data_IF_089439992380
#
_entry.id   IF_089439992380
#
_cell.length_a   1.000
_cell.length_b   1.000
_cell.length_c   1.000
_cell.angle_alpha   90.00
_cell.angle_beta   90.00
_cell.angle_gamma   90.00
#
_symmetry.space_group_name_H-M   'P 1'
#
loop_
_entity.id
_entity.type
_entity.pdbx_description
1 polymer ?
#
# COMPACT_ATOMS: atom_id res chain seq x y z
N UNK A 1 12.62 5.66 -7.00
CA UNK A 1 13.88 6.35 -7.34
C UNK A 1 15.11 6.43 -6.06
N UNK A 2 16.61 6.76 -6.34
CA UNK A 2 17.47 6.52 -6.09
C UNK A 2 17.31 7.27 -4.32
N UNK A 3 17.88 6.26 -3.49
CA UNK A 3 17.82 6.54 -1.85
C UNK A 3 16.34 6.42 -1.53
N UNK A 4 15.43 6.00 -2.11
CA UNK A 4 14.10 6.25 -0.97
C UNK A 4 14.00 4.63 -1.04
N UNK A 5 14.39 3.71 -1.69
CA UNK A 5 14.42 2.43 -1.64
C UNK A 5 15.71 1.72 -0.63
N UNK A 6 15.86 0.39 0.22
CA UNK A 6 16.94 0.36 0.63
C UNK A 6 16.82 -1.32 0.55
N UNK A 7 17.11 -2.26 -0.57
CA UNK A 7 17.24 -3.34 -0.42
C UNK A 7 18.21 -4.62 0.63
N UNK A 8 18.18 -4.68 1.64
CA UNK A 8 18.78 -5.66 2.66
C UNK A 8 18.88 -6.87 2.38
N UNK A 9 19.89 -7.85 1.85
CA UNK A 9 19.65 -8.90 1.99
C UNK A 9 20.10 -9.25 3.38
N UNK A 10 18.95 -10.63 4.20
CA UNK A 10 19.22 -10.59 5.19
C UNK A 10 18.61 -12.18 5.26
N UNK A 11 19.33 -13.00 4.85
CA UNK A 11 19.38 -14.86 4.17
C UNK A 11 18.06 -15.45 5.81
N UNK A 12 16.85 -15.56 5.02
CA UNK A 12 16.12 -15.82 4.03
C UNK A 12 15.42 -15.18 3.06
N UNK A 13 15.16 -13.94 3.40
CA UNK A 13 14.76 -12.66 3.00
C UNK A 13 15.27 -11.50 2.79
N UNK A 14 14.48 -11.22 1.35
CA UNK A 14 15.15 -9.75 0.68
C UNK A 14 14.26 -8.85 1.81
N UNK A 15 14.58 -7.89 2.10
CA UNK A 15 13.80 -6.47 2.96
C UNK A 15 14.02 -5.54 2.11
N UNK A 16 13.29 -5.13 1.44
CA UNK A 16 13.16 -3.51 0.73
C UNK A 16 12.08 -2.74 1.98
N UNK A 17 13.15 -1.32 2.42
CA UNK A 17 12.80 -0.60 3.43
C UNK A 17 12.38 0.69 2.41
N UNK A 18 11.38 1.18 1.93
CA UNK A 18 10.91 2.46 1.46
C UNK A 18 11.37 3.17 2.33
N UNK A 19 12.39 4.34 2.39
CA UNK A 19 12.41 5.47 2.98
C UNK A 19 11.98 6.53 2.24
N UNK A 20 12.02 8.18 2.91
CA UNK A 20 12.04 9.33 2.22
C UNK A 20 10.37 9.50 2.05
N UNK A 21 10.76 10.01 1.09
CA UNK A 21 9.28 10.40 0.08
C UNK A 21 8.17 9.02 -0.25
N UNK A 22 9.05 8.07 0.11
CA UNK A 22 8.11 6.28 -0.17
C UNK A 22 7.52 5.64 1.17
N UNK A 23 8.13 6.61 2.47
CA UNK A 23 7.72 5.78 3.66
C UNK A 23 6.38 6.00 4.07
N UNK A 24 5.35 6.51 3.35
CA UNK A 24 4.64 7.05 3.86
C UNK A 24 3.35 7.03 2.29
N UNK A 25 4.07 6.58 1.32
CA UNK A 25 3.12 6.29 0.06
C UNK A 25 2.59 4.94 -0.23
N UNK A 26 1.32 4.45 -0.72
CA UNK A 26 0.77 3.53 -1.12
C UNK A 26 1.94 3.21 -2.58
N UNK A 27 2.47 1.91 -2.94
CA UNK A 27 3.33 1.80 -3.81
C UNK A 27 2.41 0.78 -4.72
N UNK A 28 2.57 1.41 -5.45
CA UNK A 28 1.87 0.36 -6.91
C UNK A 28 2.31 -1.14 -6.81
N UNK A 29 1.93 -2.41 -7.69
CA UNK A 29 2.06 -3.60 -7.12
C UNK A 29 3.23 -4.08 -8.13
N UNK A 30 3.87 -4.75 -7.27
CA UNK A 30 5.24 -4.74 -7.28
C UNK A 30 5.68 -6.61 -8.47
N UNK A 31 5.99 -6.38 -9.56
CA UNK A 31 6.10 -7.06 -10.70
C UNK A 31 7.23 -7.17 -10.93
N UNK A 32 7.93 -8.53 -11.83
CA UNK A 32 9.31 -8.75 -12.25
C UNK A 32 8.88 -9.74 -13.02
N UNK A 33 9.71 -9.77 -14.49
CA UNK A 33 9.95 -11.27 -15.27
C UNK A 33 11.30 -11.14 -15.06
N UNK A 34 11.65 -12.68 -14.53
CA UNK A 34 12.98 -13.59 -14.64
C UNK A 34 13.17 -13.48 -16.13
N UNK A 35 15.10 -13.55 -15.91
CA UNK A 35 15.41 -14.15 -17.37
C UNK A 35 16.01 -15.21 -17.10
N UNK A 36 16.26 -15.85 -16.58
CA UNK A 36 17.05 -16.67 -16.18
C UNK A 36 16.73 -17.73 -14.65
N UNK A 37 15.77 -18.68 -14.19
CA UNK A 37 15.95 -19.47 -13.15
C UNK A 37 16.11 -20.74 -14.33
N UNK A 38 16.82 -21.29 -15.05
CA UNK A 38 17.18 -22.53 -15.62
C UNK A 38 18.70 -23.08 -14.39
N UNK A 39 18.23 -23.42 -13.25
CA UNK A 39 18.80 -24.83 -12.37
C UNK A 39 18.57 -25.14 -11.16
N UNK A 40 17.37 -26.03 -11.06
CA UNK A 40 17.87 -26.79 -9.73
C UNK A 40 17.11 -26.72 -8.48
N UNK A 41 16.45 -26.21 -8.10
CA UNK A 41 15.40 -26.49 -6.73
C UNK A 41 14.60 -25.29 -6.71
N UNK A 42 13.55 -25.80 -7.55
CA UNK A 42 12.11 -25.52 -7.64
C UNK A 42 11.43 -26.69 -6.65
N UNK A 43 10.88 -25.79 -5.64
CA UNK A 43 10.05 -26.90 -4.44
C UNK A 43 8.73 -26.88 -5.06
N UNK A 44 8.27 -27.73 -5.27
CA UNK A 44 6.67 -28.69 -5.29
C UNK A 44 5.48 -27.58 -4.41
N UNK A 45 5.89 -27.35 -3.44
CA UNK A 45 5.06 -26.47 -2.78
C UNK A 45 5.38 -25.13 -2.42
N UNK A 46 4.66 -24.23 -2.21
CA UNK A 46 4.76 -22.79 -1.71
C UNK A 46 3.80 -22.63 -0.59
N UNK A 47 3.62 -21.68 1.11
CA UNK A 47 3.07 -21.03 1.43
C UNK A 47 3.44 -19.40 1.61
N UNK A 48 2.45 -19.05 1.20
CA UNK A 48 2.13 -17.26 1.42
C UNK A 48 1.22 -16.77 2.02
N UNK A 49 1.82 -15.62 2.54
CA UNK A 49 0.61 -14.75 4.02
C UNK A 49 0.10 -14.10 2.83
N UNK A 50 -1.37 -14.47 2.64
CA UNK A 50 -2.37 -13.94 1.91
C UNK A 50 -3.66 -12.96 2.58
N UNK A 51 -3.36 -12.87 4.00
CA UNK A 51 -3.56 -11.46 4.59
C UNK A 51 -2.49 -11.40 5.85
N UNK A 52 -1.91 -10.89 6.04
CA UNK A 52 -0.80 -10.12 7.04
C UNK A 52 -1.38 -10.34 8.32
N UNK A 53 -1.12 -10.87 9.51
CA UNK A 53 -1.93 -10.75 10.78
C UNK A 53 -1.65 -9.12 11.09
N UNK A 54 -2.44 -8.73 12.17
CA UNK A 54 -2.36 -7.16 12.57
C UNK A 54 -2.80 -7.52 13.41
N UNK A 55 -1.56 -7.17 14.64
CA UNK A 55 -1.77 -6.99 16.39
C UNK A 55 -2.60 -5.16 16.22
N UNK A 56 -3.48 -5.75 17.45
CA UNK A 56 -4.34 -4.28 17.71
C UNK A 56 -3.30 -3.14 18.03
N UNK A 57 -3.47 -2.39 17.87
CA UNK A 57 -2.92 -1.00 18.08
C UNK A 57 -3.61 0.16 19.07
N UNK A 58 -3.24 0.01 19.95
CA UNK A 58 -3.96 0.81 21.33
C UNK A 58 -4.30 2.56 20.71
N UNK A 59 -5.48 3.05 20.42
CA UNK A 59 -5.55 4.23 20.43
C UNK A 59 -5.19 4.97 21.61
N UNK A 60 -4.31 6.20 21.22
CA UNK A 60 -4.25 7.85 21.98
C UNK A 60 -5.17 8.88 21.72
N UNK A 61 -5.86 9.13 22.49
CA UNK A 61 -6.14 10.25 22.53
C UNK A 61 -5.72 11.77 23.35
N UNK A 62 -5.34 12.69 23.08
CA UNK A 62 -4.96 13.93 23.63
C UNK A 62 -6.06 14.50 24.28
N UNK A 63 -5.82 15.09 25.41
CA UNK A 63 -6.88 15.74 25.59
C UNK A 63 -6.24 17.49 26.12
N UNK A 64 -6.17 18.61 25.41
CA UNK A 64 -5.68 19.47 25.92
C UNK A 64 -6.64 20.46 25.96
N UNK A 65 -6.66 21.33 27.85
CA UNK A 65 -7.14 22.63 28.00
C UNK A 65 -6.53 23.68 27.59
N UNK A 66 -7.02 24.76 26.50
CA UNK A 66 -6.74 26.19 26.21
C UNK A 66 -7.34 27.16 27.09
N UNK A 67 -6.96 28.61 27.16
CA UNK A 67 -7.42 29.68 27.56
C UNK A 67 -6.94 30.25 28.97
N UNK A 68 -6.27 29.22 29.62
CA UNK A 68 -6.19 29.29 31.49
C UNK A 68 -6.99 29.15 32.10
N UNK A 69 -8.26 28.53 32.26
CA UNK A 69 -8.86 28.48 32.79
C UNK A 69 -8.76 28.48 34.45
N UNK A 70 -9.48 29.25 35.12
CA UNK A 70 -9.09 29.26 37.16
C UNK A 70 -10.08 28.65 37.62
N UNK A 71 -11.30 28.00 36.69
CA UNK A 71 -11.89 27.21 37.84
C UNK A 71 -13.20 26.46 36.33
N UNK A 72 -14.19 26.30 37.11
CA UNK A 72 -15.58 25.17 36.37
C UNK A 72 -14.96 23.94 35.95
N UNK A 73 -15.68 23.17 35.03
CA UNK A 73 -15.74 21.91 34.76
C UNK A 73 -15.67 21.61 33.53
N UNK A 74 -15.81 20.52 33.19
CA UNK A 74 -16.75 19.97 31.67
C UNK A 74 -16.95 18.28 32.15
N UNK A 75 -17.97 18.01 31.14
CA UNK A 75 -18.17 16.72 31.14
C UNK A 75 -17.88 16.15 29.99
N UNK A 76 -16.94 14.97 29.85
CA UNK A 76 -16.58 13.94 28.85
C UNK A 76 -17.29 12.94 28.16
N UNK A 77 -17.71 12.72 27.28
CA UNK A 77 -18.42 12.08 26.85
C UNK A 77 -18.25 10.79 26.03
N UNK A 78 -18.48 9.34 26.08
CA UNK A 78 -17.45 8.31 24.92
C UNK A 78 -18.26 7.14 24.89
N UNK A 79 -18.91 6.38 24.11
CA UNK A 79 -19.34 5.35 23.72
C UNK A 79 -20.73 5.64 24.23
N UNK A 80 -21.56 6.47 24.04
CA UNK A 80 -23.03 7.12 24.41
C UNK A 80 -22.82 7.28 25.68
N UNK A 81 -21.83 7.27 26.80
CA UNK A 81 -21.71 7.15 28.31
C UNK A 81 -20.98 8.66 28.42
N UNK A 82 -21.28 9.18 29.35
CA UNK A 82 -20.77 10.53 30.19
C UNK A 82 -20.12 10.67 31.37
N UNK A 83 -19.38 11.13 31.64
CA UNK A 83 -17.89 11.39 32.87
C UNK A 83 -18.89 12.31 33.78
N UNK A 84 -18.82 11.64 35.48
CA UNK A 84 -19.36 13.16 36.24
C UNK A 84 -18.24 14.00 35.93
N UNK A 85 -18.71 15.38 36.21
CA UNK A 85 -17.84 16.66 36.47
C UNK A 85 -16.43 16.39 36.92
N UNK A 86 -15.75 16.75 35.79
CA UNK A 86 -14.52 16.62 35.75
C UNK A 86 -13.73 18.19 35.47
N UNK A 87 -13.07 18.49 36.65
CA UNK A 87 -12.14 19.98 37.13
C UNK A 87 -11.26 20.22 36.07
N UNK A 88 -10.86 21.72 36.50
CA UNK A 88 -10.41 22.59 34.87
C UNK A 88 -8.85 22.28 35.34
N UNK A 89 -8.41 21.56 37.18
CA UNK A 89 -7.24 21.29 37.08
C UNK A 89 -7.05 19.33 37.92
N UNK A 90 -7.25 18.85 36.94
CA UNK A 90 -7.22 17.65 37.13
C UNK A 90 -6.26 17.24 36.79
N UNK A 91 -5.58 15.99 37.73
CA UNK A 91 -4.70 14.85 37.25
C UNK A 91 -4.49 13.55 36.24
N UNK A 92 -3.47 13.03 35.79
CA UNK A 92 -3.70 12.09 34.64
C UNK A 92 -4.54 11.28 35.48
N UNK A 93 -4.49 10.70 36.94
CA UNK A 93 -4.74 9.75 38.18
C UNK A 93 -6.49 10.12 38.27
N UNK A 94 -6.68 11.13 38.53
CA UNK A 94 -8.02 11.89 38.83
C UNK A 94 -8.80 11.73 37.75
N UNK A 95 -8.30 11.89 36.16
CA UNK A 95 -8.96 11.77 34.96
C UNK A 95 -9.46 10.36 34.51
N UNK A 96 -8.62 9.44 34.95
CA UNK A 96 -8.65 8.23 34.74
C UNK A 96 -9.57 7.60 35.81
N UNK A 97 -9.85 8.17 37.03
CA UNK A 97 -11.15 7.54 37.56
C UNK A 97 -12.51 8.24 37.17
N UNK A 98 -12.38 9.19 36.49
CA UNK A 98 -13.84 9.84 35.84
C UNK A 98 -13.86 9.53 34.54
N UNK A 99 -12.83 8.73 33.58
CA UNK A 99 -13.56 8.08 32.78
C UNK A 99 -13.57 6.57 32.79
N UNK A 100 -13.27 6.12 33.82
CA UNK A 100 -13.73 4.41 34.19
C UNK A 100 -15.12 4.42 35.21
N UNK A 101 -15.37 5.95 35.45
CA UNK A 101 -16.91 5.96 36.07
C UNK A 101 -18.00 5.90 34.84
N UNK A 102 -17.62 5.80 33.53
CA UNK A 102 -18.46 5.54 32.57
C UNK A 102 -18.96 4.27 32.10
N UNK A 103 -19.87 3.88 31.86
CA UNK A 103 -20.45 2.62 31.67
C UNK A 103 -19.85 1.82 30.72
N UNK A 104 -19.61 3.02 29.58
CA UNK A 104 -19.01 2.58 28.18
C UNK A 104 -17.28 2.64 28.48
N UNK A 105 -16.54 2.48 29.69
CA UNK A 105 -15.20 2.20 29.77
C UNK A 105 -15.10 1.36 31.19
N UNK A 106 -14.69 0.07 30.75
CA UNK A 106 -14.19 -1.05 31.60
C UNK A 106 -13.18 -0.39 32.59
N UNK A 107 -12.86 -0.89 33.54
CA UNK A 107 -11.52 -0.79 34.82
C UNK A 107 -10.35 -1.55 33.75
N UNK A 108 -9.40 -0.26 33.76
CA UNK A 108 -7.84 -0.40 33.67
C UNK A 108 -7.78 -0.61 32.06
N UNK A 109 -9.09 0.55 31.05
CA UNK A 109 -8.99 0.23 29.70
C UNK A 109 -9.00 1.16 29.36
N UNK A 110 -8.97 2.72 30.29
CA UNK A 110 -8.81 4.10 29.60
C UNK A 110 -7.85 4.56 30.50
N UNK A 111 -6.38 4.06 30.41
CA UNK A 111 -5.38 4.79 31.51
C UNK A 111 -4.78 6.60 30.83
N UNK A 112 -4.70 6.63 32.04
CA UNK A 112 -3.98 8.03 31.43
C UNK A 112 -2.72 8.78 31.96
N UNK A 113 -2.16 9.06 31.20
CA UNK A 113 -1.02 9.99 31.43
C UNK A 113 -0.54 11.49 31.30
N UNK A 114 0.59 11.96 31.95
CA UNK A 114 0.76 13.42 31.64
C UNK A 114 0.01 14.20 32.47
N UNK A 115 -0.47 15.67 32.09
CA UNK A 115 -1.00 16.55 33.12
C UNK A 115 -0.32 16.97 33.86
N UNK A 116 -0.49 17.94 35.34
CA UNK A 116 -2.07 18.01 35.23
C UNK A 116 -2.54 19.35 34.54
N UNK A 117 -3.80 19.30 34.07
CA UNK A 117 -4.59 20.36 33.38
C UNK A 117 -4.40 21.90 34.74
N UNK A 118 -4.56 22.96 34.01
CA UNK A 118 -4.28 23.17 31.95
C UNK A 118 -3.24 23.24 31.48
N UNK A 119 -2.13 23.14 32.64
CA UNK A 119 -0.30 23.20 32.54
C UNK A 119 -0.17 21.98 31.52
N UNK A 120 -0.43 20.73 31.06
CA UNK A 120 -0.02 19.94 29.95
C UNK A 120 -1.27 18.93 29.57
N UNK A 121 -1.14 18.55 28.38
CA UNK A 121 -1.71 17.67 28.11
C UNK A 121 -2.03 16.75 28.88
N UNK A 122 -3.66 15.65 28.82
CA UNK A 122 -3.12 14.23 29.63
C UNK A 122 -4.08 13.74 28.52
N UNK A 123 -2.99 12.91 27.82
CA UNK A 123 -3.16 11.14 27.19
C UNK A 123 -4.10 10.48 28.01
N UNK A 124 -5.10 9.84 26.81
CA UNK A 124 -6.14 8.71 27.63
C UNK A 124 -5.73 7.66 26.04
N UNK A 125 -4.78 6.46 26.68
CA UNK A 125 -4.48 4.94 26.02
C UNK A 125 -5.93 4.21 26.20
N UNK A 126 -6.33 3.62 25.24
CA UNK A 126 -7.28 2.95 25.02
C UNK A 126 -6.46 1.47 24.92
N UNK A 127 -7.39 0.62 25.86
CA UNK A 127 -6.88 -0.68 25.91
C UNK A 127 -7.48 -1.94 26.27
N UNK A 128 -6.88 -3.39 26.28
CA UNK A 128 -8.35 -4.30 26.51
C UNK A 128 -8.88 -4.21 25.70
N UNK A 129 -10.32 -4.19 25.98
CA UNK A 129 -11.51 -4.24 25.29
C UNK A 129 -11.73 -3.25 24.46
N UNK A 130 -11.01 -1.93 24.81
CA UNK A 130 -10.91 -1.13 23.89
C UNK A 130 -9.94 -0.33 23.00
N UNK A 131 -9.54 -1.41 23.24
CA UNK A 131 -8.07 -1.67 22.50
C UNK A 131 -8.21 -1.62 20.78
N UNK A 132 -7.78 -0.96 19.76
CA UNK A 132 -8.02 -0.70 18.21
C UNK A 132 -8.73 0.63 17.98
N UNK A 133 -9.72 0.54 17.06
CA UNK A 133 -9.81 2.28 16.28
C UNK A 133 -11.41 2.28 17.53
N UNK A 134 -11.32 3.58 17.77
CA UNK A 134 -11.99 4.13 19.05
C UNK A 134 -12.54 5.71 18.09
N UNK A 135 -13.43 6.00 18.53
CA UNK A 135 -14.31 7.10 18.54
C UNK A 135 -13.15 8.39 19.01
N UNK A 136 -12.91 9.49 18.50
CA UNK A 136 -12.84 10.34 19.12
C UNK A 136 -13.69 10.94 20.74
N UNK A 137 -13.40 11.18 21.34
CA UNK A 137 -14.39 11.47 22.64
C UNK A 137 -14.82 12.68 22.40
N UNK A 138 -15.94 13.32 22.90
CA UNK A 138 -16.66 14.95 22.92
C UNK A 138 -16.52 15.36 24.18
N UNK A 139 -16.96 16.89 24.56
CA UNK A 139 -17.05 17.35 25.74
C UNK A 139 -18.07 18.58 25.69
N UNK A 140 -18.29 18.70 27.00
CA UNK A 140 -18.95 19.90 27.24
C UNK A 140 -18.42 20.71 28.13
N UNK A 141 -18.01 21.82 27.87
CA UNK A 141 -17.10 22.89 28.71
C UNK A 141 -17.86 23.69 29.58
N UNK A 142 -17.95 23.56 30.86
CA UNK A 142 -18.42 25.19 31.72
C UNK A 142 -17.19 25.38 32.61
N UNK A 143 -15.97 25.73 31.32
CA UNK A 143 -14.97 26.06 32.61
C UNK A 143 -15.05 27.84 32.43
N UNK A 144 -14.47 28.21 33.50
CA UNK A 144 -14.47 29.60 33.70
C UNK A 144 -13.28 30.40 34.36
N UNK A 145 -12.96 31.42 34.21
CA UNK A 145 -11.49 32.49 34.09
C UNK A 145 -11.01 32.70 32.74
N UNK A 146 -9.61 32.92 32.83
CA UNK A 146 -9.58 32.88 31.49
C UNK A 146 -9.77 33.75 30.31
N UNK A 147 -9.09 33.38 28.97
CA UNK A 147 -9.04 33.78 27.68
C UNK A 147 -9.58 32.71 26.85
N UNK A 148 -11.42 32.55 27.14
CA UNK A 148 -11.89 31.61 26.22
C UNK A 148 -11.44 30.10 26.74
N UNK A 149 -11.77 29.26 27.79
CA UNK A 149 -11.06 28.62 27.99
C UNK A 149 -11.92 27.67 27.81
N UNK A 150 -11.21 26.10 26.94
CA UNK A 150 -12.07 25.07 25.73
C UNK A 150 -11.06 24.20 26.20
N UNK A 151 -11.95 22.87 26.33
CA UNK A 151 -11.05 21.43 25.62
C UNK A 151 -11.08 20.89 24.87
N UNK A 152 -9.89 20.64 24.14
CA UNK A 152 -9.58 20.18 22.75
C UNK A 152 -9.18 18.90 22.74
N UNK A 153 -10.01 17.53 21.91
CA UNK A 153 -9.72 16.32 21.96
C UNK A 153 -8.92 16.39 20.56
N UNK A 154 -7.89 15.55 20.37
CA UNK A 154 -7.79 14.97 19.13
C UNK A 154 -6.41 13.44 18.86
N UNK A 155 -7.03 12.87 18.53
CA UNK A 155 -6.39 11.98 18.39
C UNK A 155 -4.57 11.94 18.05
N UNK A 156 -3.74 11.42 18.57
CA UNK A 156 -2.69 11.28 18.69
C UNK A 156 -2.02 9.75 18.43
N UNK A 157 -2.39 8.94 18.45
CA UNK A 157 -1.70 7.59 17.32
C UNK A 157 -3.58 6.63 17.58
N UNK A 158 -3.57 6.99 16.14
CA UNK A 158 -4.93 6.10 15.55
C UNK A 158 -4.52 5.05 15.80
N UNK A 159 -6.15 4.08 16.40
CA UNK A 159 -6.11 2.66 16.58
C UNK A 159 -5.45 1.76 15.18
N UNK A 160 -5.60 0.67 15.57
CA UNK A 160 -5.73 -0.30 14.54
C UNK A 160 -6.41 -1.61 14.87
N UNK A 161 -7.52 -2.11 14.39
CA UNK A 161 -8.04 -3.67 14.83
C UNK A 161 -7.41 -4.22 14.53
N UNK A 162 -7.44 -5.56 15.41
CA UNK A 162 -6.55 -6.84 15.03
C UNK A 162 -7.13 -7.43 14.01
N UNK A 163 -6.36 -7.74 12.90
CA UNK A 163 -6.92 -8.56 11.74
C UNK A 163 -6.09 -10.13 11.61
N UNK A 164 -6.96 -11.48 11.48
CA UNK A 164 -6.67 -12.17 11.15
C UNK A 164 -5.58 -12.74 10.15
N UNK A 165 -4.69 -13.45 10.46
CA UNK A 165 -3.83 -13.83 9.27
C UNK A 165 -4.47 -14.84 8.82
N UNK A 166 -3.99 -14.67 7.28
CA UNK A 166 -4.79 -15.75 6.48
C UNK A 166 -3.05 -16.56 5.78
N UNK A 167 -3.16 -17.51 5.54
CA UNK A 167 -1.78 -18.11 4.74
C UNK A 167 -2.33 -18.93 3.49
N UNK A 168 -1.93 -18.94 2.36
CA UNK A 168 -2.51 -19.77 1.19
C UNK A 168 -1.49 -21.07 1.42
N UNK A 169 -1.61 -22.12 1.18
CA UNK A 169 -1.06 -23.14 0.88
C UNK A 169 -1.14 -23.41 -0.70
N UNK A 170 0.18 -23.76 -1.51
CA UNK A 170 -0.15 -24.04 -2.97
C UNK A 170 0.78 -25.37 -3.25
N UNK A 171 0.53 -26.08 -3.80
CA UNK A 171 1.22 -27.18 -4.53
C UNK A 171 1.11 -27.29 -5.84
N UNK A 172 2.50 -27.20 -6.48
CA UNK A 172 2.54 -26.86 -7.94
C UNK A 172 1.20 -28.28 -8.57
N UNK A 173 0.86 -27.51 -9.83
CA UNK A 173 -0.19 -28.14 -10.54
C UNK A 173 -0.01 -29.61 -11.02
N UNK A 174 1.34 -29.62 -11.69
CA UNK A 174 1.91 -30.90 -12.01
C UNK A 174 2.61 -31.98 -11.02
N UNK A 175 2.33 -31.90 -9.99
CA UNK A 175 2.13 -32.76 -8.77
C UNK A 175 1.14 -34.04 -9.18
N UNK A 176 2.01 -35.06 -8.87
CA UNK A 176 0.66 -36.31 -9.31
C UNK A 176 0.43 -37.38 -8.23
N UNK A 177 1.43 -36.84 -7.05
CA UNK A 177 1.47 -38.02 -6.03
C UNK A 177 2.57 -37.68 -5.17
N UNK A 178 2.55 -38.77 -4.03
CA UNK A 178 3.41 -38.47 -2.64
C UNK A 178 2.52 -37.29 -1.36
N UNK A 179 3.44 -37.03 -0.32
CA UNK A 179 3.40 -36.39 0.48
C UNK A 179 3.76 -34.84 0.85
N UNK A 180 3.68 -34.41 2.00
CA UNK A 180 4.10 -33.09 1.87
C UNK A 180 4.23 -32.79 3.65
N UNK A 181 4.32 -32.02 4.45
CA UNK A 181 4.27 -31.85 5.55
C UNK A 181 4.65 -30.14 6.10
N UNK A 182 4.06 -29.87 7.00
CA UNK A 182 3.99 -28.26 7.31
C UNK A 182 4.29 -27.98 8.65
N UNK A 183 5.32 -27.16 8.83
CA UNK A 183 5.67 -26.58 9.92
C UNK A 183 5.12 -25.68 10.50
N UNK A 184 4.40 -25.13 11.23
CA UNK A 184 3.95 -23.98 12.28
C UNK A 184 4.45 -23.68 13.67
N UNK A 185 5.12 -22.56 14.13
CA UNK A 185 5.46 -22.42 14.87
C UNK A 185 6.65 -23.65 15.59
N UNK A 186 7.57 -23.82 14.60
CA UNK A 186 8.56 -25.01 14.73
C UNK A 186 7.77 -26.42 15.05
N UNK A 187 6.49 -26.40 15.07
CA UNK A 187 6.22 -27.98 15.49
C UNK A 187 5.90 -28.32 13.60
N UNK A 188 6.22 -29.67 13.71
CA UNK A 188 5.71 -30.05 12.25
C UNK A 188 4.50 -31.21 12.05
N UNK A 189 3.87 -31.35 11.24
CA UNK A 189 2.51 -31.73 11.22
C UNK A 189 2.70 -33.45 10.61
N UNK A 190 2.04 -34.72 10.90
CA UNK A 190 2.55 -35.83 10.35
C UNK A 190 2.01 -35.95 8.46
N UNK A 191 2.66 -36.28 7.81
CA UNK A 191 2.52 -36.47 6.50
C UNK A 191 1.35 -36.13 5.92
N UNK A 192 0.97 -35.48 5.27
CA UNK A 192 -0.41 -35.12 4.72
C UNK A 192 0.25 -34.93 3.16
N UNK A 193 -1.11 -36.18 2.51
CA UNK A 193 -1.26 -36.48 1.50
C UNK A 193 -1.34 -35.37 -0.10
N UNK A 194 -0.69 -35.40 -0.95
CA UNK A 194 -0.60 -34.15 -2.16
C UNK A 194 -2.26 -33.50 -2.59
N UNK A 195 -2.95 -34.53 -2.27
CA UNK A 195 -4.67 -33.85 -2.65
C UNK A 195 -5.32 -34.07 -1.47
N UNK A 196 -4.92 -33.93 -0.11
CA UNK A 196 -5.63 -33.85 1.21
C UNK A 196 -6.59 -32.46 0.71
N UNK A 197 -8.02 -32.97 1.62
CA UNK A 197 -9.04 -32.22 1.68
C UNK A 197 -8.55 -30.84 2.82
N UNK A 198 -9.51 -30.41 2.75
CA UNK A 198 -9.18 -28.75 3.62
C UNK A 198 -9.54 -29.41 5.10
N UNK A 199 -10.22 -30.22 5.43
CA UNK A 199 -10.58 -30.81 6.49
C UNK A 199 -9.23 -31.64 7.03
N UNK A 200 -8.94 -32.31 6.02
CA UNK A 200 -7.68 -32.68 6.60
C UNK A 200 -6.12 -31.84 6.76
N UNK A 201 -5.89 -30.97 6.16
CA UNK A 201 -5.06 -30.06 6.40
C UNK A 201 -5.36 -29.27 7.84
N UNK A 202 -6.78 -28.67 7.97
CA UNK A 202 -6.69 -28.31 8.95
C UNK A 202 -6.48 -29.34 10.65
N UNK A 203 -6.56 -30.70 10.31
CA UNK A 203 -6.77 -31.88 11.39
C UNK A 203 -5.26 -32.18 11.57
N UNK A 204 -4.34 -31.77 10.47
CA UNK A 204 -3.20 -31.84 10.74
C UNK A 204 -2.26 -30.64 11.54
N UNK A 205 -2.41 -29.68 11.09
CA UNK A 205 -2.26 -28.13 12.13
C UNK A 205 -2.88 -28.10 13.45
N UNK A 206 -4.23 -28.15 14.12
CA UNK A 206 -5.01 -28.87 15.05
C UNK A 206 -4.45 -30.02 15.98
N UNK A 207 -3.33 -30.82 15.28
CA UNK A 207 -2.65 -32.04 15.95
C UNK A 207 -1.43 -31.40 16.97
N UNK A 208 -0.96 -30.17 16.80
CA UNK A 208 -0.10 -29.61 17.21
C UNK A 208 -0.45 -29.04 18.76
N UNK A 209 0.44 -29.78 20.12
CA UNK A 209 0.22 -28.98 20.54
C UNK A 209 0.58 -27.61 20.73
N UNK A 210 0.95 -26.93 20.25
CA UNK A 210 0.77 -25.12 20.14
C UNK A 210 -0.39 -24.71 19.14
N UNK A 211 -0.92 -25.63 18.56
CA UNK A 211 -2.32 -25.35 17.81
C UNK A 211 -3.33 -24.18 18.51
N UNK A 212 -2.92 -23.26 17.51
CA UNK A 212 -4.30 -21.81 17.69
C UNK A 212 -5.42 -22.95 16.91
N UNK A 213 -6.60 -21.59 17.29
CA UNK A 213 -8.04 -22.34 16.40
C UNK A 213 -7.70 -21.88 15.10
N UNK A 214 -7.80 -22.34 14.23
CA UNK A 214 -7.71 -22.07 12.46
C UNK A 214 -8.89 -23.25 11.86
N UNK A 215 -9.42 -22.30 10.97
CA UNK A 215 -10.04 -22.58 9.37
C UNK A 215 -9.52 -23.03 8.42
N UNK A 216 -9.77 -23.97 7.89
CA UNK A 216 -9.09 -24.14 6.10
C UNK A 216 -10.46 -24.11 5.16
N UNK A 217 -9.94 -23.55 4.22
CA UNK A 217 -11.08 -23.78 2.86
C UNK A 217 -10.50 -24.15 1.89
N UNK A 218 -11.15 -24.02 0.51
CA UNK A 218 -10.26 -24.55 -0.61
C UNK A 218 -10.12 -25.91 -0.85
N UNK A 219 -9.05 -26.41 -1.83
CA UNK A 219 -8.68 -28.07 -1.65
C UNK A 219 -9.63 -28.72 -2.35
N UNK A 220 -9.35 -29.59 -2.54
CA UNK A 220 -8.20 -30.30 -2.46
C UNK A 220 -6.92 -30.12 -3.31
N UNK A 221 -5.91 -30.30 -3.23
CA UNK A 221 -4.64 -29.44 -4.37
C UNK A 221 -4.55 -30.64 -5.15
N UNK A 222 -3.71 -30.55 -5.94
CA UNK A 222 -2.95 -29.52 -6.37
C UNK A 222 -3.94 -28.32 -7.09
N UNK A 223 -5.01 -28.84 -8.07
CA UNK A 223 -5.73 -27.74 -8.92
C UNK A 223 -6.15 -26.95 -7.87
N UNK A 224 -6.47 -26.63 -6.75
CA UNK A 224 -6.62 -26.04 -5.85
C UNK A 224 -6.42 -25.66 -4.23
N UNK A 225 -6.12 -24.19 -4.39
CA UNK A 225 -4.73 -24.30 -3.49
C UNK A 225 -5.45 -23.63 -1.76
N UNK A 226 -5.06 -24.12 -0.65
CA UNK A 226 -5.89 -24.58 0.75
C UNK A 226 -5.40 -23.31 1.38
N UNK A 227 -6.93 -22.66 1.88
CA UNK A 227 -6.65 -21.12 2.47
C UNK A 227 -6.74 -21.49 4.07
N UNK A 228 -5.83 -20.81 4.74
CA UNK A 228 -5.43 -21.26 6.45
C UNK A 228 -6.21 -19.83 6.92
N UNK A 229 -7.00 -19.64 7.40
CA UNK A 229 -7.36 -18.40 8.34
C UNK A 229 -6.81 -19.30 9.71
N UNK A 230 -6.04 -17.96 10.73
CA UNK A 230 -5.92 -18.04 12.31
C UNK A 230 -7.22 -17.24 13.05
N UNK A 231 -7.88 -18.56 13.51
CA UNK A 231 -9.18 -17.16 13.81
C UNK A 231 -8.53 -16.66 14.98
N UNK A 232 -7.02 -16.54 15.56
CA UNK A 232 -6.72 -15.42 16.53
C UNK A 232 -6.59 -14.28 16.06
N UNK A 233 -6.85 -13.16 15.97
CA UNK A 233 -6.27 -11.68 15.38
C UNK A 233 -5.14 -11.53 15.98
N UNK A 234 -4.53 -11.45 15.13
CA UNK A 234 -2.94 -10.55 15.28
C UNK A 234 -2.08 -11.39 14.63
N UNK A 235 -0.78 -11.32 14.53
CA UNK A 235 0.76 -11.74 13.70
C UNK A 235 0.46 -13.25 13.96
N UNK A 236 0.64 -14.27 13.25
CA UNK A 236 1.34 -15.56 13.38
C UNK A 236 2.50 -15.65 13.24
N UNK A 237 3.17 -16.81 13.63
CA UNK A 237 4.68 -17.53 13.14
C UNK A 237 4.53 -17.97 11.39
N UNK A 238 5.65 -17.66 11.17
CA UNK A 238 5.61 -18.33 9.55
C UNK A 238 5.45 -19.81 9.39
N UNK A 239 4.41 -20.34 8.65
CA UNK A 239 4.04 -21.63 8.35
C UNK A 239 5.16 -22.12 7.09
N UNK A 240 5.69 -22.97 7.21
CA UNK A 240 6.20 -23.60 5.84
C UNK A 240 6.00 -24.67 5.40
N UNK A 241 6.52 -25.28 4.30
CA UNK A 241 6.39 -26.65 3.75
C UNK A 241 7.37 -27.44 3.33
N UNK A 242 7.82 -28.66 4.06
CA UNK A 242 8.67 -29.64 3.84
C UNK A 242 7.96 -30.67 2.87
N UNK A 243 8.48 -30.87 1.47
CA UNK A 243 7.95 -31.05 0.12
C UNK A 243 8.40 -32.76 -0.38
N UNK A 244 9.73 -33.00 0.19
CA UNK A 244 10.81 -33.89 -0.39
C UNK A 244 10.41 -35.22 -0.73
N UNK A 245 8.74 -35.26 -0.39
CA UNK A 245 8.22 -36.90 -0.65
C UNK A 245 6.97 -36.39 -1.67
N UNK A 246 6.76 -35.43 -2.44
CA UNK A 246 6.14 -35.32 -3.46
C UNK A 246 6.46 -35.82 -5.04
N UNK A 247 6.04 -36.23 -6.14
CA UNK A 247 6.41 -36.92 -6.69
C UNK A 247 5.04 -36.31 -8.22
N UNK A 248 6.01 -36.35 -9.18
CA UNK A 248 5.14 -35.16 -10.45
C UNK A 248 5.75 -33.58 -10.14
N UNK A 249 5.88 -33.27 -10.62
CA UNK A 249 6.41 -31.81 -10.85
C UNK A 249 6.86 -31.35 -11.97
N UNK A 250 6.91 -30.69 -13.34
CA UNK A 250 8.41 -30.14 -14.05
C UNK A 250 8.09 -28.50 -13.35
N UNK A 251 9.56 -28.65 -13.08
CA UNK A 251 9.97 -26.98 -12.42
C UNK A 251 9.72 -25.50 -12.98
N UNK A 252 8.49 -25.07 -13.30
CA UNK A 252 8.55 -24.27 -14.45
C UNK A 252 7.62 -23.46 -13.99
N UNK A 253 6.23 -23.08 -13.22
CA UNK A 253 5.88 -22.51 -12.55
C UNK A 253 6.12 -21.68 -11.11
N UNK A 254 6.75 -20.46 -10.99
CA UNK A 254 6.81 -19.84 -10.16
C UNK A 254 5.71 -18.91 -9.93
N UNK A 255 4.56 -18.65 -9.12
CA UNK A 255 3.51 -18.00 -8.65
C UNK A 255 4.44 -16.89 -7.61
N UNK A 256 3.79 -15.37 -8.07
CA UNK A 256 4.28 -14.82 -7.45
C UNK A 256 2.80 -14.49 -7.09
N UNK A 257 2.28 -15.01 -5.17
CA UNK A 257 1.10 -13.99 -5.10
C UNK A 257 1.21 -12.58 -3.90
N UNK A 258 1.00 -11.91 -4.47
CA UNK A 258 0.78 -10.59 -3.93
C UNK A 258 -0.18 -10.29 -3.46
N UNK A 259 -0.22 -10.15 -2.09
CA UNK A 259 -1.26 -10.30 -1.01
C UNK A 259 -1.85 -9.10 -0.88
N UNK A 260 -3.15 -8.72 -0.69
CA UNK A 260 -3.65 -7.33 -0.30
C UNK A 260 -3.27 -6.56 0.18
N UNK A 261 -3.19 -5.43 0.28
CA UNK A 261 -2.79 -3.94 1.19
C UNK A 261 -3.50 -4.03 2.75
N UNK A 262 -2.44 -4.43 3.72
CA UNK A 262 -3.43 -4.26 4.87
C UNK A 262 -3.99 -2.63 5.10
N UNK A 263 -4.87 -2.14 5.22
CA UNK A 263 -5.73 -1.04 5.80
C UNK A 263 -4.47 -0.14 6.60
N UNK A 264 -3.83 0.54 6.37
CA UNK A 264 -3.06 1.97 6.71
C UNK A 264 -2.35 1.88 7.93
N UNK A 265 -0.96 2.21 8.53
CA UNK A 265 -0.37 2.95 9.40
C UNK A 265 0.56 2.61 10.10
N UNK A 266 1.49 1.95 9.27
CA UNK A 266 2.84 0.99 9.13
C UNK A 266 3.39 0.04 8.75
N UNK A 267 4.30 0.73 7.43
CA UNK A 267 5.53 0.10 6.88
C UNK A 267 5.15 -1.14 5.76
N UNK A 268 4.82 -1.33 4.95
CA UNK A 268 4.89 -2.80 3.91
C UNK A 268 6.28 -3.27 4.28
N UNK A 269 6.51 -4.26 5.01
CA UNK A 269 7.82 -4.21 5.21
C UNK A 269 8.37 -5.45 4.39
N UNK A 270 7.90 -6.30 4.10
CA UNK A 270 8.38 -7.71 3.59
C UNK A 270 7.47 -8.16 2.37
N UNK A 271 8.92 -8.92 1.01
CA UNK A 271 8.41 -9.59 0.28
C UNK A 271 9.20 -11.00 0.33
N UNK A 272 8.09 -11.85 0.12
CA UNK A 272 8.30 -13.24 0.31
C UNK A 272 8.71 -13.90 -1.40
N UNK A 273 9.41 -14.34 -1.68
CA UNK A 273 9.37 -14.81 -3.40
C UNK A 273 10.11 -16.13 -2.76
N UNK A 274 8.61 -17.16 -3.54
CA UNK A 274 9.43 -18.42 -2.88
C UNK A 274 8.91 -19.64 -4.53
N UNK A 275 10.02 -20.21 -4.73
CA UNK A 275 10.89 -20.74 -3.46
C UNK A 275 12.09 -19.93 -3.96
N UNK A 276 12.89 -20.19 -2.84
CA UNK A 276 14.14 -19.03 -2.55
C UNK A 276 15.01 -19.24 -3.53
N UNK A 277 15.60 -17.81 -3.60
CA UNK A 277 16.70 -17.82 -5.18
C UNK A 277 18.26 -18.71 -4.17
N UNK A 278 18.12 -19.43 -5.06
CA UNK A 278 19.66 -20.10 -4.87
C UNK A 278 20.74 -19.21 -5.26
N UNK A 279 21.39 -18.75 -3.98
CA UNK A 279 22.55 -17.93 -4.07
C UNK A 279 23.63 -17.64 -5.24
N UNK A 280 23.58 -19.01 -6.02
CA UNK A 280 24.78 -19.61 -6.81
C UNK A 280 24.56 -18.59 -8.88
N UNK A 281 23.49 -18.17 -8.77
CA UNK A 281 23.08 -17.67 -10.14
C UNK A 281 22.93 -16.33 -10.35
N UNK A 282 22.78 -15.51 -9.70
CA UNK A 282 21.78 -13.98 -9.65
C UNK A 282 23.38 -13.60 -9.78
N UNK A 283 23.93 -12.86 -10.70
CA UNK A 283 25.15 -12.02 -11.10
C UNK A 283 24.24 -10.42 -10.09
N UNK A 284 25.31 -10.25 -9.13
CA UNK A 284 25.39 -9.15 -8.23
C UNK A 284 25.06 -8.00 -8.86
N UNK A 285 24.31 -7.57 -10.39
CA UNK A 285 24.15 -5.92 -10.81
C UNK A 285 23.23 -6.26 -11.80
N UNK A 286 22.14 -7.28 -11.44
CA UNK A 286 20.64 -7.34 -12.17
C UNK A 286 19.60 -6.27 -11.02
N UNK A 287 19.46 -5.05 -11.93
CA UNK A 287 18.23 -4.21 -11.04
C UNK A 287 17.14 -4.83 -11.13
N UNK A 288 15.91 -4.92 -10.21
CA UNK A 288 14.83 -5.19 -10.04
C UNK A 288 13.57 -3.82 -10.60
N UNK A 289 13.58 -3.90 -11.57
CA UNK A 289 12.36 -3.02 -12.15
C UNK A 289 11.10 -3.24 -12.12
N UNK A 290 10.65 -2.01 -10.62
CA UNK A 290 9.63 -2.50 -10.61
C UNK A 290 8.33 -1.67 -11.43
N UNK A 291 7.70 -2.03 -12.26
CA UNK A 291 6.67 -1.29 -13.12
C UNK A 291 5.36 -1.17 -12.29
N UNK A 292 4.99 -0.07 -12.54
CA UNK A 292 3.61 0.50 -12.46
C UNK A 292 2.48 -0.17 -13.00
N UNK A 293 1.43 0.29 -12.49
CA UNK A 293 -0.14 -0.15 -13.42
C UNK A 293 0.17 0.56 -14.60
N UNK A 294 0.10 0.17 -15.82
CA UNK A 294 0.49 0.64 -17.23
C UNK A 294 -0.90 0.92 -18.45
N UNK A 295 -1.33 1.41 -19.44
CA UNK A 295 -2.05 1.22 -20.00
C UNK A 295 -1.23 1.10 -21.50
N UNK A 296 -1.04 -0.09 -22.27
CA UNK A 296 -0.62 0.44 -23.60
C UNK A 296 -1.35 0.40 -24.63
N UNK A 297 -1.34 1.52 -25.61
CA UNK A 297 -2.26 2.07 -26.75
C UNK A 297 -1.56 1.66 -28.08
N UNK A 298 -1.82 1.02 -28.88
CA UNK A 298 -1.19 0.61 -30.32
C UNK A 298 -2.34 1.41 -31.18
N UNK A 299 -1.12 2.89 -31.26
CA UNK A 299 -1.91 4.22 -31.97
C UNK A 299 -2.15 3.61 -33.64
N UNK A 300 -3.33 3.68 -33.73
CA UNK A 300 -3.77 3.30 -35.19
C UNK A 300 -3.23 4.69 -36.80
N UNK A 301 -4.09 5.45 -36.51
CA UNK A 301 -4.21 6.45 -36.71
C UNK A 301 -4.56 7.63 -36.04
N UNK A 302 -3.46 9.46 -36.22
CA UNK A 302 -3.86 10.13 -35.23
C UNK A 302 -2.70 10.84 -34.89
N UNK A 303 -2.48 11.88 -34.10
CA UNK A 303 -1.35 12.47 -33.98
C UNK A 303 -1.37 13.02 -32.67
N UNK A 304 0.13 13.14 -31.74
CA UNK A 304 0.23 13.71 -30.67
C UNK A 304 1.32 14.53 -30.48
N UNK A 305 0.99 15.17 -30.10
CA UNK A 305 1.92 16.96 -29.62
C UNK A 305 2.02 17.62 -28.16
N UNK A 306 3.53 17.70 -28.54
CA UNK A 306 3.79 18.44 -27.12
C UNK A 306 4.45 19.52 -27.36
N UNK A 307 4.41 20.73 -26.76
CA UNK A 307 4.73 22.27 -26.90
C UNK A 307 5.81 22.69 -25.84
N UNK A 308 6.87 22.68 -26.04
CA UNK A 308 7.78 23.33 -24.53
C UNK A 308 7.98 24.84 -24.97
N UNK A 309 7.06 25.12 -23.57
CA UNK A 309 7.13 26.68 -23.10
C UNK A 309 8.23 26.98 -22.58
N UNK A 310 9.25 28.32 -23.14
CA UNK A 310 10.14 29.00 -22.93
C UNK A 310 10.31 30.39 -22.97
N UNK A 311 9.58 30.96 -21.69
CA UNK A 311 9.26 32.22 -22.11
C UNK A 311 10.69 33.38 -21.69
N UNK A 312 10.83 34.09 -22.69
CA UNK A 312 11.70 34.96 -22.71
C UNK A 312 11.88 36.12 -22.35
N UNK A 313 12.35 36.91 -21.79
CA UNK A 313 12.37 38.43 -21.43
C UNK A 313 13.47 39.07 -21.85
N UNK A 314 13.21 39.61 -23.33
CA UNK A 314 14.03 40.72 -23.83
C UNK A 314 14.25 41.89 -23.62
N UNK A 315 14.97 42.29 -22.79
CA UNK A 315 15.51 43.76 -22.33
C UNK A 315 16.02 44.79 -23.89
N UNK A 316 15.52 45.73 -23.62
CA UNK A 316 16.40 46.76 -24.83
C UNK A 316 17.22 47.98 -24.26
N UNK A 317 18.42 48.66 -24.42
CA UNK A 317 18.76 49.54 -24.30
C UNK A 317 18.31 50.78 -25.11
N UNK A 318 17.67 51.28 -25.07
CA UNK A 318 17.32 52.82 -26.59
C UNK A 318 16.82 52.21 -27.23
N UNK A 319 16.11 50.87 -27.49
CA UNK A 319 15.23 50.42 -28.72
C UNK A 319 16.19 49.34 -29.28
N UNK A 320 17.59 49.23 -28.74
CA UNK A 320 18.67 47.62 -29.12
C UNK A 320 18.10 46.83 -28.61
N UNK A 321 18.40 45.90 -29.00
CA UNK A 321 18.08 44.60 -27.91
C UNK A 321 19.44 44.45 -27.14
N UNK A 322 19.52 44.50 -25.63
CA UNK A 322 20.90 44.13 -25.45
C UNK A 322 20.87 42.76 -24.18
N UNK A 323 20.02 42.51 -23.30
CA UNK A 323 19.64 41.21 -22.49
C UNK A 323 18.57 40.62 -22.84
N UNK A 324 19.28 39.20 -22.78
CA UNK A 324 17.43 38.03 -22.71
C UNK A 324 18.15 37.60 -21.40
N UNK A 325 16.67 37.60 -20.76
CA UNK A 325 16.53 36.34 -19.52
C UNK A 325 15.72 35.82 -19.79
N UNK A 326 15.29 34.62 -18.68
CA UNK A 326 14.51 33.85 -19.34
C UNK A 326 13.23 34.10 -17.99
N UNK A 327 11.96 34.17 -18.41
CA UNK A 327 10.86 34.62 -17.55
C UNK A 327 10.18 33.35 -16.53
N UNK A 328 8.99 33.01 -16.06
CA UNK A 328 8.81 32.62 -15.05
C UNK A 328 8.84 31.55 -16.12
N UNK A 329 9.01 29.80 -15.36
CA UNK A 329 8.74 28.76 -15.74
C UNK A 329 7.27 28.18 -16.04
N UNK A 330 6.79 27.77 -17.26
CA UNK A 330 5.90 27.73 -17.89
C UNK A 330 5.97 26.01 -17.88
N UNK A 331 4.53 25.09 -17.73
CA UNK A 331 4.26 23.75 -17.92
C UNK A 331 4.17 23.36 -19.66
N UNK A 332 4.78 22.39 -20.23
CA UNK A 332 4.62 21.46 -21.40
C UNK A 332 2.96 21.61 -21.26
N UNK A 333 2.58 22.20 -22.53
CA UNK A 333 1.30 21.33 -23.51
C UNK A 333 1.32 20.03 -24.46
N UNK A 334 0.54 19.31 -23.66
CA UNK A 334 0.02 18.10 -24.23
C UNK A 334 -1.01 18.17 -25.07
N UNK A 335 -1.12 17.30 -26.02
CA UNK A 335 -2.62 17.30 -26.82
C UNK A 335 -2.40 15.98 -27.54
N UNK A 336 -3.19 14.88 -27.11
CA UNK A 336 -3.47 13.85 -28.54
C UNK A 336 -5.00 14.02 -28.32
N UNK A 337 -4.76 13.16 -30.27
CA UNK A 337 -5.94 13.32 -31.06
C UNK A 337 -5.75 11.55 -31.60
N UNK A 338 -6.43 10.12 -31.85
CA UNK A 338 -5.91 9.41 -31.84
C UNK A 338 -7.20 8.61 -31.78
N UNK A 339 -7.30 7.40 -32.91
CA UNK A 339 -7.87 5.65 -33.19
C UNK A 339 -6.97 5.40 -32.42
N UNK A 340 -6.97 4.24 -31.71
CA UNK A 340 -6.26 3.11 -31.29
C UNK A 340 -6.30 1.82 -31.85
N UNK A 341 -5.68 1.02 -32.23
CA UNK A 341 -5.98 -0.47 -32.96
C UNK A 341 -6.11 -1.36 -31.86
N UNK A 342 -5.09 -1.18 -31.05
CA UNK A 342 -5.64 -2.15 -29.76
C UNK A 342 -5.25 -1.79 -28.24
N UNK A 343 -5.68 -1.56 -27.52
CA UNK A 343 -5.74 -1.44 -25.79
C UNK A 343 -5.21 -2.78 -24.84
N UNK A 344 -3.95 -2.55 -24.47
CA UNK A 344 -3.48 -4.03 -23.33
C UNK A 344 -3.23 -3.52 -22.32
N UNK A 345 -3.06 -3.79 -20.82
CA UNK A 345 -3.38 -3.76 -19.49
C UNK A 345 -2.12 -4.31 -18.85
N UNK A 346 -0.93 -3.66 -18.28
CA UNK A 346 -0.28 -4.92 -17.85
C UNK A 346 -1.02 -4.95 -16.14
N UNK A 347 -0.88 -5.85 -15.39
CA UNK A 347 -0.76 -5.41 -13.83
C UNK A 347 -2.01 -6.16 -13.44
N UNK A 348 -2.93 -7.23 -13.65
CA UNK A 348 -3.88 -8.30 -13.42
C UNK A 348 -5.38 -7.80 -12.93
N UNK A 349 -6.33 -8.41 -14.42
CA UNK A 349 -7.70 -7.83 -14.10
C UNK A 349 -8.36 -6.87 -15.08
N UNK A 350 -9.30 -7.35 -15.62
CA UNK A 350 -9.90 -6.05 -16.24
C UNK A 350 -9.01 -4.75 -17.44
N UNK A 351 -9.14 -4.68 -18.61
CA UNK A 351 -8.19 -3.63 -19.40
C UNK A 351 -9.30 -2.20 -18.84
N UNK A 352 -8.60 -1.62 -18.12
CA UNK A 352 -9.13 0.23 -18.20
C UNK A 352 -9.23 0.83 -19.65
N UNK A 353 -10.23 1.54 -19.66
CA UNK A 353 -10.18 2.19 -20.81
C UNK A 353 -9.08 3.67 -20.52
N UNK A 354 -8.93 4.22 -21.58
CA UNK A 354 -8.23 4.88 -21.67
C UNK A 354 -8.98 6.55 -20.48
N UNK A 355 -10.38 6.54 -20.41
CA UNK A 355 -11.17 7.28 -19.97
C UNK A 355 -10.99 7.33 -18.47
N UNK A 356 -10.84 6.08 -17.92
CA UNK A 356 -10.44 5.39 -16.69
C UNK A 356 -9.17 5.51 -15.93
N UNK A 357 -8.11 5.64 -17.12
CA UNK A 357 -6.47 5.74 -16.50
C UNK A 357 -6.65 7.10 -16.16
N UNK A 358 -7.52 8.35 -17.27
CA UNK A 358 -7.15 9.53 -17.23
C UNK A 358 -7.88 10.03 -16.08
N UNK A 359 -9.14 9.31 -15.71
CA UNK A 359 -10.12 9.81 -14.99
C UNK A 359 -10.19 9.43 -13.30
N UNK A 360 -8.92 8.38 -12.98
CA UNK A 360 -9.39 7.25 -12.11
C UNK A 360 -10.62 6.91 -11.69
N UNK A 361 -11.08 6.37 -12.74
CA UNK A 361 -12.26 5.85 -12.57
C UNK A 361 -12.27 4.35 -12.86
N UNK A 362 -13.75 3.87 -13.09
CA UNK A 362 -13.67 2.57 -13.18
C UNK A 362 -12.74 1.42 -13.19
N UNK A 363 -12.42 0.32 -13.97
CA UNK A 363 -11.18 -0.70 -13.79
C UNK A 363 -10.05 0.07 -13.34
N UNK A 364 -9.53 1.11 -13.76
CA UNK A 364 -8.55 2.23 -13.13
C UNK A 364 -8.59 3.60 -11.64
N UNK A 365 -9.56 2.81 -10.91
CA UNK A 365 -10.11 3.83 -9.51
C UNK A 365 -9.30 3.58 -8.88
N UNK A 366 -8.15 2.04 -8.77
CA UNK A 366 -7.50 1.87 -7.82
C UNK A 366 -5.66 2.21 -8.76
N UNK A 367 -5.81 3.13 -9.44
CA UNK A 367 -4.80 3.69 -9.98
C UNK A 367 -3.75 4.95 -9.10
N UNK A 368 -3.00 4.68 -9.06
CA UNK A 368 -2.07 5.60 -8.19
C UNK A 368 -1.95 6.76 -8.80
N UNK A 369 -1.90 8.16 -8.26
CA UNK A 369 -0.92 9.47 -8.91
C UNK A 369 0.44 9.51 -9.04
N UNK A 370 0.83 9.56 -10.35
CA UNK A 370 2.47 10.04 -10.75
C UNK A 370 3.20 11.07 -9.60
N UNK A 371 2.07 11.98 -9.33
CA UNK A 371 2.74 13.03 -8.19
C UNK A 371 3.11 12.32 -6.69
N UNK A 372 4.24 13.35 -5.94
CA UNK A 372 4.28 12.76 -4.80
C UNK A 372 3.55 13.57 -3.70
N UNK A 373 3.08 14.67 -4.34
CA UNK A 373 1.94 15.35 -3.56
C UNK A 373 0.64 14.95 -3.36
N UNK A 374 0.13 14.69 -2.36
CA UNK A 374 -1.43 13.24 -2.32
C UNK A 374 -2.63 14.77 -2.30
N UNK A 375 -2.18 16.10 -2.44
CA UNK A 375 -3.07 17.25 -2.02
C UNK A 375 -3.42 17.38 -3.85
N UNK A 376 -2.41 17.09 -4.54
CA UNK A 376 -2.51 17.06 -5.96
C UNK A 376 -3.66 16.86 -6.74
N UNK A 377 -4.49 17.40 -7.91
CA UNK A 377 -5.43 16.27 -8.75
C UNK A 377 -4.00 15.09 -9.05
N UNK A 378 -5.10 14.39 -9.59
CA UNK A 378 -4.40 12.72 -9.90
C UNK A 378 -3.62 13.42 -11.27
N UNK A 379 -2.77 12.54 -11.58
CA UNK A 379 -1.89 13.02 -12.57
C UNK A 379 -1.19 11.66 -13.03
N UNK A 380 -1.11 11.45 -14.33
CA UNK A 380 -0.14 10.10 -14.87
C UNK A 380 1.32 10.20 -15.75
N UNK A 381 2.00 9.73 -15.98
CA UNK A 381 2.81 9.69 -17.19
C UNK A 381 2.65 9.20 -18.13
N UNK A 382 3.15 10.14 -18.98
CA UNK A 382 2.80 9.57 -20.69
C UNK A 382 3.92 9.13 -21.12
N UNK A 383 4.02 7.71 -21.41
CA UNK A 383 5.44 7.50 -22.58
C UNK A 383 4.77 7.13 -23.76
N UNK A 384 5.42 8.30 -24.91
CA UNK A 384 5.27 8.11 -26.41
C UNK A 384 6.69 6.97 -26.83
N UNK A 385 6.22 5.65 -27.10
CA UNK A 385 7.45 4.93 -27.80
C UNK A 385 6.97 5.05 -29.61
N UNK A 386 8.58 5.24 -30.54
CA UNK A 386 8.28 5.31 -31.60
C UNK A 386 9.17 4.46 -32.21
N UNK A 387 8.70 3.25 -32.59
CA UNK A 387 9.19 2.50 -33.45
C UNK A 387 9.35 2.56 -34.56
N UNK A 388 10.32 2.93 -35.78
CA UNK A 388 10.30 3.02 -37.35
C UNK A 388 10.32 2.28 -37.99
N UNK A 389 10.14 0.43 -37.69
CA UNK A 389 9.74 -0.38 -38.10
C UNK A 389 10.64 -1.11 -39.20
N UNK A 390 11.90 -0.52 -39.11
CA UNK A 390 12.96 -1.08 -39.92
C UNK A 390 14.10 -1.32 -39.24
N UNK A 391 14.40 -2.44 -38.91
CA UNK A 391 15.80 -3.05 -38.48
C UNK A 391 16.60 -2.70 -37.99
N UNK A 392 17.01 -1.02 -37.49
CA UNK A 392 17.99 -0.51 -37.02
C UNK A 392 17.52 -0.06 -35.69
N UNK A 393 18.58 -0.16 -34.21
CA UNK A 393 18.64 0.56 -32.71
C UNK A 393 17.83 2.02 -32.52
N UNK A 394 17.02 2.35 -32.88
CA UNK A 394 16.59 4.15 -32.73
C UNK A 394 15.23 3.57 -32.24
N UNK A 395 14.65 2.81 -31.30
CA UNK A 395 13.45 3.71 -30.33
C UNK A 395 13.44 4.59 -29.74
N UNK A 396 12.82 5.79 -29.73
CA UNK A 396 12.77 6.59 -29.42
C UNK A 396 11.83 6.61 -28.12
N UNK A 397 11.85 7.09 -27.07
CA UNK A 397 11.20 7.06 -25.77
C UNK A 397 11.09 8.45 -25.31
N UNK A 398 9.63 9.15 -25.55
CA UNK A 398 9.23 10.76 -24.70
C UNK A 398 8.51 9.85 -23.74
N UNK A 399 9.37 10.59 -22.35
CA UNK A 399 8.27 10.64 -21.05
C UNK A 399 8.03 11.96 -20.58
N UNK A 400 6.28 12.26 -20.87
CA UNK A 400 5.74 13.68 -20.68
C UNK A 400 5.23 12.99 -19.04
N UNK A 401 6.09 13.67 -17.99
CA UNK A 401 5.72 13.04 -16.71
C UNK A 401 4.60 14.37 -16.19
N UNK A 402 4.22 13.88 -14.75
CA UNK A 402 3.03 14.26 -14.08
C UNK A 402 1.69 15.19 -15.27
N UNK A 403 1.18 14.86 -16.00
CA UNK A 403 0.08 14.94 -17.28
C UNK A 403 -0.93 14.76 -16.20
N UNK A 404 -1.53 16.06 -16.47
CA UNK A 404 -3.70 16.76 -16.02
C UNK A 404 -3.77 17.05 -17.21
N UNK A 405 -4.75 15.96 -17.64
CA UNK A 405 -5.81 16.35 -18.44
C UNK A 405 -6.70 17.21 -18.23
N UNK A 406 -6.66 19.05 -19.05
CA UNK A 406 -7.54 19.74 -19.01
C UNK A 406 -8.91 19.73 -19.91
N UNK A 407 -9.02 19.03 -20.96
CA UNK A 407 -10.29 18.67 -21.90
C UNK A 407 -9.80 17.28 -22.27
N UNK A 408 -10.85 16.49 -22.35
CA UNK A 408 -11.36 14.83 -22.95
C UNK A 408 -12.54 15.41 -23.78
N UNK A 409 -12.52 15.14 -24.84
CA UNK A 409 -13.90 14.78 -26.20
C UNK A 409 -13.97 13.42 -26.42
N UNK A 410 -15.32 13.18 -26.48
CA UNK A 410 -14.90 11.95 -27.45
C UNK A 410 -15.55 11.81 -28.44
N UNK A 411 -15.48 11.26 -29.03
CA UNK A 411 -16.31 10.89 -30.83
C UNK A 411 -17.09 9.61 -30.68
N UNK A 412 -18.15 9.15 -30.73
CA UNK A 412 -18.29 8.07 -30.52
C UNK A 412 -18.75 7.20 -31.79
N UNK A 413 -18.75 8.24 -32.84
CA UNK A 413 -18.51 7.67 -34.30
C UNK A 413 -17.76 7.20 -34.66
N UNK A 414 -16.11 7.55 -34.60
CA UNK A 414 -15.31 7.40 -35.20
C UNK A 414 -13.79 6.33 -33.88
N UNK A 415 -14.46 6.04 -32.99
CA UNK A 415 -13.53 5.74 -31.41
C UNK A 415 -12.36 6.60 -31.61
N UNK A 416 -12.48 7.35 -31.23
CA UNK A 416 -11.65 8.78 -31.64
C UNK A 416 -11.74 9.37 -30.17
N UNK A 417 -10.50 9.77 -29.69
CA UNK A 417 -10.25 10.39 -28.47
C UNK A 417 -9.53 11.50 -28.27
N UNK A 418 -9.87 12.76 -28.30
CA UNK A 418 -9.00 13.92 -28.21
C UNK A 418 -8.93 14.57 -26.42
N UNK A 419 -7.68 14.62 -26.68
CA UNK A 419 -7.15 15.12 -25.03
C UNK A 419 -6.10 16.42 -25.27
N UNK A 420 -6.92 17.29 -24.54
CA UNK A 420 -5.30 18.34 -24.07
C UNK A 420 -4.92 18.27 -22.54
N UNK A 421 -4.13 18.93 -22.46
CA UNK A 421 -3.63 18.67 -20.92
C UNK A 421 -2.48 19.77 -20.70
N UNK A 422 -1.39 19.54 -19.69
CA UNK A 422 -0.47 20.19 -19.19
C UNK A 422 0.23 18.82 -18.29
N UNK A 423 1.69 18.83 -18.65
CA UNK A 423 2.62 18.21 -17.72
C UNK A 423 3.23 19.29 -16.67
N UNK A 424 3.23 18.54 -15.78
CA UNK A 424 4.39 19.47 -14.60
C UNK A 424 5.98 19.51 -14.68
N UNK A 425 6.54 19.10 -16.01
CA UNK A 425 7.53 19.96 -16.66
C UNK A 425 8.00 21.46 -17.78
N UNK A 426 8.91 21.10 -17.46
CA UNK A 426 9.49 22.30 -18.48
C UNK A 426 9.83 21.82 -19.71
N UNK A 427 9.90 20.96 -20.03
CA UNK A 427 10.90 19.86 -20.99
C UNK A 427 10.17 18.28 -20.98
N UNK A 428 9.94 17.35 -21.81
CA UNK A 428 10.37 16.54 -21.72
C UNK A 428 11.19 14.91 -21.74
N UNK A 429 11.40 14.23 -20.66
CA UNK A 429 12.54 13.16 -20.95
C UNK A 429 12.98 12.47 -22.13
N UNK A 430 13.68 12.72 -22.76
CA UNK A 430 13.74 11.78 -23.63
C UNK A 430 15.06 10.83 -24.09
N UNK A 431 14.89 9.50 -24.21
CA UNK A 431 15.36 8.58 -23.95
C UNK A 431 15.68 7.71 -25.14
N UNK A 432 16.84 7.51 -26.02
CA UNK A 432 17.36 6.70 -27.07
C UNK A 432 17.81 5.62 -27.09
N UNK A 433 17.42 4.52 -27.19
CA UNK A 433 18.17 3.45 -27.36
C UNK A 433 18.98 3.52 -28.16
N UNK A 434 19.83 2.73 -28.03
CA UNK A 434 21.37 2.93 -28.58
C UNK A 434 21.22 0.94 -29.36
#
# INVERSE_FOLDING_TARGET
>A
GLGNVTVTQATPVWRATFAGTLASSNVGMISGTDVDMASGDATNGTVTNTVIGVDNVNEVQDLTVTGTPSGGDTIISFGGSSSPAVLFDVTAAQMETHLEAMDSIPQGEATCSGGPWPGSVIQVTFSGSLAGIQALMTNVDSFTGGSSPELTITENTPGVDAVAEVQTIRINDSVTGGTFALTHDGDETAPIVYNATAAAIQAALLASPTSEVVTVTGGPGPGTDWIVTWDTAGSVPDTTVTDANLTGGVATDVSVQVITAGSSGTETTSITVTPVLVAATVAATGTVTFGGRKLEIKIGEGNLTYTENKPREYMRDRGALDTVRNADEEPVDVSFDFVWDSITAVGGSAIPTVEDTLKQSGEASEWLSTSSDACEPYCVNIEVFHDPGCGGENTELVELEEFRYETLEHNISDAQISCTGKSNKVEPTVTRGS
#
